data_IF_556083220479
#
_entry.id   IF_556083220479
#
_cell.length_a   1.000
_cell.length_b   1.000
_cell.length_c   1.000
_cell.angle_alpha   90.00
_cell.angle_beta   90.00
_cell.angle_gamma   90.00
#
_symmetry.space_group_name_H-M   'P 1'
#
loop_
_entity.id
_entity.type
_entity.pdbx_description
1 polymer ?
#
# COMPACT_ATOMS: atom_id res chain seq x y z
N UNK A 1 18.44 -19.89 -21.00
CA UNK A 1 18.52 -19.36 -19.02
C UNK A 1 18.33 -20.96 -18.71
N UNK A 2 18.19 -21.87 -17.93
CA UNK A 2 17.58 -22.90 -17.06
C UNK A 2 16.06 -22.69 -16.99
N UNK A 3 15.01 -23.55 -17.16
CA UNK A 3 14.37 -23.22 -16.45
C UNK A 3 13.72 -23.78 -14.69
N UNK A 4 13.22 -22.71 -14.16
CA UNK A 4 13.25 -23.67 -12.92
C UNK A 4 12.07 -24.64 -13.28
N UNK A 5 11.83 -25.78 -12.66
CA UNK A 5 10.70 -26.41 -12.79
C UNK A 5 9.44 -26.23 -11.74
N UNK A 6 8.55 -25.57 -11.54
CA UNK A 6 7.42 -25.44 -11.26
C UNK A 6 7.07 -26.98 -10.91
N UNK A 7 8.13 -27.50 -9.85
CA UNK A 7 7.58 -28.72 -9.28
C UNK A 7 6.25 -28.40 -8.32
N UNK A 8 5.10 -29.29 -7.94
CA UNK A 8 4.72 -29.07 -6.91
C UNK A 8 4.95 -29.13 -5.66
N UNK A 9 6.64 -29.59 -5.57
CA UNK A 9 7.22 -29.61 -4.56
C UNK A 9 8.07 -28.70 -3.92
N UNK A 10 7.97 -27.28 -4.63
CA UNK A 10 8.51 -25.78 -4.34
C UNK A 10 7.12 -24.92 -4.24
N UNK A 11 5.74 -25.45 -3.85
CA UNK A 11 5.30 -24.35 -3.63
C UNK A 11 4.68 -23.55 -2.27
N UNK A 12 5.51 -24.02 -1.62
CA UNK A 12 5.63 -23.44 -0.04
C UNK A 12 6.48 -22.52 -0.32
N UNK A 13 7.67 -22.78 -0.94
CA UNK A 13 8.57 -21.48 -1.64
C UNK A 13 7.98 -20.58 -2.08
N UNK A 14 7.14 -21.05 -2.88
CA UNK A 14 6.49 -20.05 -4.21
C UNK A 14 5.61 -19.28 -3.60
N UNK A 15 4.87 -19.74 -2.39
CA UNK A 15 3.99 -18.86 -1.41
C UNK A 15 4.91 -17.57 -0.80
N UNK A 16 5.96 -18.13 0.09
CA UNK A 16 6.80 -17.30 0.78
C UNK A 16 7.46 -16.51 -0.01
N UNK A 17 7.68 -16.54 -1.78
CA UNK A 17 8.16 -15.40 -2.20
C UNK A 17 7.29 -14.46 -2.99
N UNK A 18 6.25 -14.64 -3.16
CA UNK A 18 4.81 -14.34 -4.26
C UNK A 18 4.09 -13.45 -3.27
N UNK A 19 3.36 -14.81 -2.03
CA UNK A 19 1.86 -14.38 -1.30
C UNK A 19 2.64 -13.38 -0.41
N UNK A 20 3.76 -13.69 0.15
CA UNK A 20 3.95 -13.43 1.69
C UNK A 20 4.28 -11.71 1.78
N UNK A 21 4.47 -11.11 0.51
CA UNK A 21 5.09 -9.90 0.00
C UNK A 21 3.40 -8.83 -0.12
N UNK A 22 2.93 -9.47 -0.90
CA UNK A 22 1.19 -9.56 -0.89
C UNK A 22 0.32 -9.48 0.68
N UNK A 23 0.35 -10.35 1.51
CA UNK A 23 -0.40 -10.58 2.67
C UNK A 23 0.54 -9.26 3.11
N UNK A 24 1.82 -8.31 2.82
CA UNK A 24 1.91 -7.41 4.11
C UNK A 24 1.38 -5.94 3.56
N UNK A 25 0.74 -6.04 2.20
CA UNK A 25 0.17 -4.95 1.53
C UNK A 25 -1.15 -4.84 2.00
N UNK A 26 -1.84 -5.54 2.24
CA UNK A 26 -3.11 -6.11 3.21
C UNK A 26 -3.03 -5.60 5.39
N UNK A 27 -2.07 -6.27 5.43
CA UNK A 27 -1.89 -6.12 6.83
C UNK A 27 -1.59 -4.31 7.31
N UNK A 28 -0.87 -4.33 6.16
CA UNK A 28 -0.04 -2.43 6.24
C UNK A 28 -0.91 -1.90 6.41
N UNK A 29 -2.01 -2.10 5.31
CA UNK A 29 -3.47 -1.35 5.07
C UNK A 29 -4.03 -0.89 6.09
N UNK A 30 -4.98 -2.27 7.08
CA UNK A 30 -5.95 -2.42 7.42
C UNK A 30 -5.52 -2.30 9.06
N UNK A 31 -4.20 -2.72 9.61
CA UNK A 31 -3.83 -3.03 10.74
C UNK A 31 -2.83 -1.70 11.05
N UNK A 32 -2.57 -1.22 12.71
CA UNK A 32 -1.69 -0.57 13.22
C UNK A 32 -0.29 -1.82 12.92
N UNK A 33 0.69 -1.05 12.70
CA UNK A 33 1.85 -1.77 12.58
C UNK A 33 2.86 -2.46 13.18
N UNK A 34 2.37 -2.17 14.28
CA UNK A 34 3.01 -3.48 15.63
C UNK A 34 2.44 -5.15 15.53
N UNK A 35 0.80 -4.63 15.00
CA UNK A 35 -0.21 -6.01 15.01
C UNK A 35 0.53 -6.58 13.48
N UNK A 36 0.40 -5.70 12.18
CA UNK A 36 0.73 -5.88 11.28
C UNK A 36 2.01 -6.58 11.15
N UNK A 37 3.33 -6.34 11.89
CA UNK A 37 4.02 -7.30 11.93
C UNK A 37 4.36 -8.57 13.11
N UNK A 38 3.86 -8.31 14.12
CA UNK A 38 3.42 -9.61 14.61
C UNK A 38 2.84 -10.87 13.39
N UNK A 39 1.72 -10.36 13.13
CA UNK A 39 0.96 -11.12 11.90
C UNK A 39 1.94 -11.53 10.77
N UNK A 40 2.32 -10.64 10.18
CA UNK A 40 3.20 -11.00 9.18
C UNK A 40 4.58 -11.97 9.78
N UNK A 41 5.03 -11.79 10.84
CA UNK A 41 6.62 -12.45 11.51
C UNK A 41 5.63 -14.12 11.35
N UNK A 42 4.41 -14.52 12.15
CA UNK A 42 3.50 -15.35 12.36
C UNK A 42 3.16 -16.41 11.19
N UNK A 43 2.81 -15.72 9.99
CA UNK A 43 2.87 -16.73 8.77
C UNK A 43 3.99 -16.77 8.03
N UNK A 44 4.96 -15.45 8.10
CA UNK A 44 6.49 -16.09 7.77
C UNK A 44 6.77 -17.30 8.44
N UNK A 45 6.79 -17.72 9.55
CA UNK A 45 7.56 -18.36 10.50
C UNK A 45 6.68 -20.17 10.12
N UNK A 46 5.16 -19.74 9.85
CA UNK A 46 4.31 -21.16 9.65
C UNK A 46 4.79 -21.64 8.18
N UNK A 47 5.23 -20.57 7.45
CA UNK A 47 5.33 -21.37 5.69
C UNK A 47 7.00 -21.74 6.02
N UNK A 48 7.83 -21.09 6.45
CA UNK A 48 9.03 -21.88 6.36
C UNK A 48 9.36 -22.89 7.39
N UNK A 49 8.51 -23.24 8.53
CA UNK A 49 8.32 -24.70 8.99
C UNK A 49 7.40 -25.18 7.81
N UNK A 50 6.72 -25.18 7.12
CA UNK A 50 5.71 -25.97 6.24
C UNK A 50 6.64 -26.40 4.83
N UNK A 51 7.59 -25.56 4.48
CA UNK A 51 8.52 -25.67 3.24
C UNK A 51 9.63 -26.77 4.02
N UNK A 52 9.72 -26.41 5.62
CA UNK A 52 11.02 -27.44 6.03
C UNK A 52 10.27 -28.76 5.93
N UNK A 53 9.01 -28.76 6.77
CA UNK A 53 9.07 -30.48 6.50
C UNK A 53 8.20 -31.11 5.47
N UNK A 54 7.69 -30.02 4.77
CA UNK A 54 7.81 -30.54 2.78
C UNK A 54 9.38 -31.30 2.54
N UNK A 55 11.01 -30.47 2.42
CA UNK A 55 11.50 -30.63 2.33
C UNK A 55 12.35 -31.74 2.98
N UNK A 56 12.38 -32.07 4.15
CA UNK A 56 12.41 -33.37 5.04
C UNK A 56 12.10 -34.88 4.62
N UNK A 57 10.65 -34.07 4.20
CA UNK A 57 9.93 -35.66 4.04
C UNK A 57 10.53 -36.08 2.33
N UNK A 58 11.04 -35.51 1.73
CA UNK A 58 11.55 -35.50 0.75
C UNK A 58 13.31 -35.74 0.69
N UNK A 59 13.74 -35.78 1.57
CA UNK A 59 15.39 -36.18 1.78
C UNK A 59 16.30 -35.62 1.64
N UNK A 60 15.67 -34.04 1.26
CA UNK A 60 16.49 -33.14 1.04
C UNK A 60 16.75 -32.23 2.17
N UNK A 61 18.27 -31.48 2.22
CA UNK A 61 18.56 -30.47 3.23
C UNK A 61 17.91 -29.29 3.57
N UNK A 62 17.30 -29.08 4.69
CA UNK A 62 16.47 -28.15 4.50
C UNK A 62 17.36 -26.68 5.32
N UNK A 63 16.95 -25.48 5.21
CA UNK A 63 17.79 -24.40 5.87
C UNK A 63 17.66 -24.61 6.92
N UNK A 64 18.69 -23.41 8.29
CA UNK A 64 17.94 -23.66 9.29
C UNK A 64 16.82 -22.39 9.58
N UNK A 65 15.47 -22.74 10.26
CA UNK A 65 14.01 -21.78 10.46
C UNK A 65 14.54 -20.57 10.56
N UNK A 66 15.97 -20.22 11.72
CA UNK A 66 16.01 -19.25 12.01
C UNK A 66 16.21 -17.98 11.27
N UNK A 67 16.37 -18.13 9.60
CA UNK A 67 16.12 -17.38 8.76
C UNK A 67 14.98 -16.93 8.34
N UNK A 68 14.21 -17.75 9.47
CA UNK A 68 12.40 -16.78 9.49
C UNK A 68 12.43 -15.42 9.51
N UNK A 69 13.12 -15.18 9.94
CA UNK A 69 13.34 -13.12 10.15
C UNK A 69 14.09 -12.63 8.58
N UNK A 70 14.89 -13.14 8.13
CA UNK A 70 15.01 -13.16 6.75
C UNK A 70 14.62 -13.73 5.17
N UNK A 71 13.18 -13.85 4.84
CA UNK A 71 12.73 -14.54 3.78
C UNK A 71 13.49 -14.89 2.81
N UNK A 72 14.56 -13.00 2.13
CA UNK A 72 15.41 -13.75 1.26
C UNK A 72 16.57 -14.14 1.18
N UNK A 73 17.03 -14.40 2.62
CA UNK A 73 17.94 -15.17 3.21
C UNK A 73 17.81 -16.75 2.82
N UNK A 74 16.48 -17.01 3.97
CA UNK A 74 15.96 -17.58 3.63
C UNK A 74 16.20 -19.00 2.39
N UNK A 75 14.89 -18.02 1.30
CA UNK A 75 14.89 -18.31 -0.16
C UNK A 75 16.39 -18.45 -0.94
N UNK A 76 17.37 -17.86 -0.42
CA UNK A 76 18.64 -18.05 -1.04
C UNK A 76 19.46 -18.75 -0.64
N UNK A 77 19.40 -19.29 0.48
CA UNK A 77 20.35 -21.10 0.89
C UNK A 77 19.38 -22.08 0.78
N UNK A 78 18.03 -22.11 0.23
CA UNK A 78 16.95 -23.05 0.20
C UNK A 78 18.27 -23.22 -1.51
N UNK A 79 17.57 -22.52 -2.40
CA UNK A 79 18.21 -22.66 -3.79
C UNK A 79 19.85 -22.77 -4.24
N UNK A 80 20.58 -22.46 -3.25
CA UNK A 80 21.54 -22.60 -3.67
C UNK A 80 22.19 -24.38 -2.50
N UNK A 81 21.88 -24.73 -1.94
CA UNK A 81 21.64 -25.83 -1.01
C UNK A 81 21.09 -27.29 -2.22
N UNK A 82 20.04 -26.26 -2.77
CA UNK A 82 19.26 -27.62 -3.74
C UNK A 82 19.87 -27.44 -5.34
N UNK A 83 21.24 -26.58 -5.46
CA UNK A 83 22.09 -26.49 -6.86
C UNK A 83 20.29 -25.48 -7.98
N UNK A 84 20.07 -24.79 -7.27
CA UNK A 84 18.57 -24.53 -8.48
C UNK A 84 18.52 -22.96 -8.29
N UNK A 85 18.91 -21.95 -9.69
CA UNK A 85 19.11 -20.80 -9.89
C UNK A 85 18.49 -20.00 -8.91
N UNK A 86 18.80 -18.76 -8.25
CA UNK A 86 17.90 -18.05 -7.27
C UNK A 86 16.94 -17.10 -7.86
N UNK A 87 16.00 -17.72 -8.51
CA UNK A 87 14.81 -17.31 -9.19
C UNK A 87 13.66 -16.84 -8.00
N UNK A 88 13.63 -17.46 -6.96
CA UNK A 88 12.85 -17.43 -5.84
C UNK A 88 13.00 -16.39 -5.33
N UNK A 89 14.49 -16.20 -4.84
CA UNK A 89 15.25 -14.90 -4.27
C UNK A 89 14.92 -13.55 -5.10
N UNK A 90 14.81 -13.91 -6.42
CA UNK A 90 14.51 -12.58 -7.42
C UNK A 90 12.97 -12.14 -7.43
N UNK A 91 12.16 -13.50 -7.47
CA UNK A 91 10.77 -13.24 -7.40
C UNK A 91 10.19 -12.42 -5.76
N UNK A 92 10.63 -12.99 -4.96
CA UNK A 92 10.11 -12.50 -3.44
C UNK A 92 10.85 -10.40 -3.55
N UNK A 93 12.10 -10.64 -4.09
CA UNK A 93 12.35 -8.63 -4.59
C UNK A 93 11.29 -8.09 -5.01
N UNK A 94 11.23 -8.59 -6.45
CA UNK A 94 10.48 -7.69 -6.97
C UNK A 94 8.80 -7.60 -6.63
N UNK A 95 8.20 -8.98 -5.90
CA UNK A 95 6.93 -9.07 -5.40
C UNK A 95 6.91 -7.61 -4.20
N UNK A 96 8.20 -7.62 -3.37
CA UNK A 96 8.58 -6.54 -2.10
C UNK A 96 8.17 -5.08 -2.97
N UNK A 97 9.22 -5.12 -3.74
CA UNK A 97 9.20 -3.66 -4.20
C UNK A 97 7.86 -3.31 -4.69
N UNK A 98 7.20 -4.19 -5.43
CA UNK A 98 5.50 -3.73 -6.18
C UNK A 98 4.95 -3.80 -4.76
N UNK A 99 4.93 -4.17 -3.81
CA UNK A 99 4.23 -4.31 -2.58
C UNK A 99 4.41 -2.49 -1.83
N UNK A 100 5.85 -2.26 -2.08
CA UNK A 100 6.16 -0.73 -1.15
C UNK A 100 5.52 0.12 -2.50
N UNK A 101 5.61 -0.33 -3.36
CA UNK A 101 5.04 0.79 -4.64
C UNK A 101 3.35 1.20 -4.47
N UNK A 102 3.24 -0.42 -4.55
CA UNK A 102 1.66 -0.35 -3.62
C UNK A 102 0.98 0.62 -2.64
N UNK A 103 1.77 0.07 -1.88
CA UNK A 103 1.20 0.58 0.17
C UNK A 103 1.31 2.42 -0.27
N UNK A 104 2.60 2.95 -1.16
CA UNK A 104 2.81 4.20 -1.48
C UNK A 104 2.09 4.76 -2.03
N UNK A 105 1.35 4.43 -3.48
CA UNK A 105 0.16 4.93 -3.95
C UNK A 105 -0.95 4.69 -3.29
N UNK A 106 -1.36 3.67 -2.33
CA UNK A 106 -2.54 3.54 -1.75
C UNK A 106 -2.89 4.95 -0.98
N UNK A 107 -1.67 4.57 -0.03
CA UNK A 107 -1.60 6.24 0.73
C UNK A 107 -2.17 7.52 0.02
N UNK A 108 -1.19 7.46 -0.57
CA UNK A 108 -1.12 9.19 -1.24
C UNK A 108 -2.64 8.80 -1.40
N UNK A 109 -3.66 8.06 -2.27
CA UNK A 109 -4.62 8.14 -3.05
C UNK A 109 -5.67 8.23 -1.61
N UNK A 110 -5.80 7.73 -0.84
CA UNK A 110 -6.37 7.31 0.85
C UNK A 110 -6.50 9.05 0.99
N UNK A 111 -5.04 9.47 1.29
CA UNK A 111 -5.11 10.71 2.09
C UNK A 111 -5.70 12.16 1.19
N UNK A 112 -5.54 11.75 -0.11
CA UNK A 112 -5.97 12.93 -0.74
C UNK A 112 -7.94 12.57 -1.02
N UNK A 113 -8.07 11.55 -0.80
CA UNK A 113 -9.93 11.35 -0.76
C UNK A 113 -10.71 11.83 0.58
N UNK A 114 -10.03 11.67 1.65
CA UNK A 114 -9.94 12.09 2.87
C UNK A 114 -10.11 13.92 3.02
N UNK A 115 -9.04 14.31 2.52
CA UNK A 115 -8.77 15.43 2.11
C UNK A 115 -9.49 16.49 1.67
N UNK A 116 -10.31 15.33 0.36
CA UNK A 116 -11.17 16.03 -0.99
C UNK A 116 -12.52 16.15 0.17
N UNK A 117 -12.53 15.12 0.78
CA UNK A 117 -14.79 15.44 1.56
C UNK A 117 -14.22 16.08 2.61
N UNK A 118 -12.97 16.04 3.53
CA UNK A 118 -13.12 17.03 4.27
C UNK A 118 -12.98 18.38 3.88
N UNK A 119 -12.95 18.70 2.89
CA UNK A 119 -12.84 20.08 1.75
C UNK A 119 -14.11 20.55 1.66
N UNK A 120 -14.57 19.14 1.12
CA UNK A 120 -15.80 19.43 0.20
C UNK A 120 -17.11 19.90 1.51
N UNK A 121 -16.82 19.50 2.80
CA UNK A 121 -18.00 19.54 3.81
C UNK A 121 -17.36 21.52 4.01
N UNK A 122 -16.50 21.29 3.76
CA UNK A 122 -15.93 23.43 4.52
C UNK A 122 -16.77 24.05 3.46
N UNK A 123 -16.32 23.68 2.27
CA UNK A 123 -17.12 24.65 1.10
C UNK A 123 -18.87 24.70 0.95
N UNK A 124 -19.04 23.59 1.70
CA UNK A 124 -20.54 23.61 1.81
C UNK A 124 -21.05 24.10 2.87
N UNK A 125 -20.42 24.23 4.02
CA UNK A 125 -20.62 25.04 4.72
C UNK A 125 -20.47 26.61 4.92
N UNK A 126 -19.57 27.10 3.56
CA UNK A 126 -19.18 28.88 3.50
C UNK A 126 -20.25 28.94 2.55
N UNK A 127 -20.60 28.09 1.72
CA UNK A 127 -21.84 28.43 0.46
C UNK A 127 -22.85 28.60 1.36
N UNK A 128 -23.64 27.59 2.29
CA UNK A 128 -24.67 28.41 3.45
C UNK A 128 -24.61 29.28 4.40
N UNK A 129 -23.26 29.84 4.95
CA UNK A 129 -23.28 30.59 5.44
C UNK A 129 -23.55 32.29 4.34
N UNK A 130 -22.86 31.92 3.69
CA UNK A 130 -23.16 33.25 2.47
C UNK A 130 -24.22 33.26 1.75
N UNK A 131 -25.04 32.12 2.35
CA UNK A 131 -26.78 32.17 1.43
C UNK A 131 -27.02 31.04 0.82
N UNK A 132 -26.10 30.63 -0.46
CA UNK A 132 -26.52 29.86 -1.29
C UNK A 132 -26.80 28.45 -1.06
N UNK A 133 -28.08 27.99 -1.49
CA UNK A 133 -28.42 26.49 -1.26
C UNK A 133 -27.40 25.69 -2.39
N UNK A 134 -26.25 25.83 -2.58
CA UNK A 134 -25.55 25.03 -3.47
C UNK A 134 -24.49 24.49 -2.38
N UNK A 135 -24.28 22.98 -2.77
CA UNK A 135 -23.56 22.08 -2.17
C UNK A 135 -22.71 21.56 -3.28
N UNK A 136 -21.23 21.22 -2.19
CA UNK A 136 -20.49 20.22 -2.99
C UNK A 136 -20.88 19.12 -3.25
N UNK A 137 -20.60 18.42 -3.97
CA UNK A 137 -20.55 16.97 -4.10
C UNK A 137 -19.38 15.88 -4.22
N UNK A 138 -18.68 17.05 -5.12
CA UNK A 138 -17.01 15.97 -4.92
C UNK A 138 -15.92 16.97 -5.21
N UNK A 139 -14.70 17.01 -4.66
CA UNK A 139 -13.43 18.18 -5.00
C UNK A 139 -12.57 17.12 -6.37
N UNK A 140 -12.31 17.37 -7.18
CA UNK A 140 -11.77 16.71 -8.15
C UNK A 140 -10.03 17.84 -8.67
N UNK A 141 -9.58 17.15 -9.12
CA UNK A 141 -8.44 18.24 -9.51
C UNK A 141 -7.76 17.98 -8.56
N UNK A 142 -7.35 17.87 -7.88
CA UNK A 142 -6.02 18.12 -6.35
C UNK A 142 -4.91 18.10 -6.73
N UNK A 143 -4.03 18.78 -7.41
CA UNK A 143 -2.95 18.95 -7.30
C UNK A 143 -1.46 19.82 -6.25
N UNK A 144 -1.47 19.05 -5.61
CA UNK A 144 -0.35 19.55 -4.61
C UNK A 144 0.89 20.53 -4.67
N UNK A 145 0.71 22.12 -4.92
CA UNK A 145 1.17 22.85 -4.98
C UNK A 145 2.76 22.80 -3.84
N UNK A 146 2.52 23.17 -3.00
CA UNK A 146 3.61 23.13 -1.99
C UNK A 146 3.24 21.80 -0.96
N UNK A 147 4.48 20.75 -0.94
CA UNK A 147 4.15 19.64 -0.58
C UNK A 147 4.13 19.34 1.47
N UNK A 148 2.55 18.82 1.28
CA UNK A 148 2.00 19.16 2.83
C UNK A 148 1.07 19.77 3.11
N UNK A 149 0.70 20.86 2.61
CA UNK A 149 0.57 22.48 2.82
C UNK A 149 -0.51 22.77 2.26
N UNK A 150 -0.18 22.95 0.68
CA UNK A 150 -1.17 23.33 -0.28
C UNK A 150 -1.69 22.59 -1.42
N UNK A 151 -2.54 22.80 -1.52
CA UNK A 151 -3.69 21.59 -2.42
C UNK A 151 -4.31 22.90 -3.11
N UNK A 152 -4.18 22.97 -4.87
CA UNK A 152 -5.24 23.71 -5.89
C UNK A 152 -5.97 22.44 -6.16
N UNK A 153 -7.04 22.52 -5.66
CA UNK A 153 -8.79 21.68 -6.61
C UNK A 153 -9.66 22.44 -6.91
N UNK A 154 -10.91 21.38 -7.60
CA UNK A 154 -11.64 22.56 -8.40
C UNK A 154 -13.22 21.53 -7.55
N UNK A 155 -13.89 22.10 -7.13
CA UNK A 155 -14.99 22.28 -6.39
C UNK A 155 -16.49 21.19 -7.20
N UNK A 156 -17.06 20.74 -7.27
CA UNK A 156 -18.14 20.46 -8.20
C UNK A 156 -19.17 20.48 -7.17
N UNK A 157 -20.13 21.88 -7.78
CA UNK A 157 -21.39 21.92 -7.11
C UNK A 157 -22.26 21.15 -7.42
N UNK A 158 -23.35 20.82 -6.85
CA UNK A 158 -24.63 20.61 -7.43
C UNK A 158 -25.61 20.93 -8.40
N UNK A 159 -25.45 22.33 -8.97
CA UNK A 159 -25.66 22.86 -9.75
C UNK A 159 -24.49 22.45 -11.20
N UNK A 160 -23.88 21.53 -10.92
CA UNK A 160 -23.08 21.28 -12.07
C UNK A 160 -21.09 22.16 -12.28
N UNK A 161 -21.99 23.51 -11.92
CA UNK A 161 -20.66 24.48 -11.70
C UNK A 161 -19.45 23.48 -11.32
N UNK A 162 -18.32 24.14 -11.72
CA UNK A 162 -17.20 23.85 -11.06
C UNK A 162 -16.52 25.23 -10.64
N UNK A 163 -16.04 25.50 -8.90
CA UNK A 163 -15.43 26.57 -8.77
C UNK A 163 -14.09 26.01 -8.06
N UNK A 164 -12.94 26.35 -8.72
CA UNK A 164 -11.48 26.59 -8.10
C UNK A 164 -11.28 26.93 -6.52
N UNK A 165 -10.85 25.94 -6.42
CA UNK A 165 -10.42 25.96 -4.70
C UNK A 165 -9.00 25.76 -4.27
N UNK A 166 -8.65 26.30 -2.79
CA UNK A 166 -7.45 26.27 -2.67
C UNK A 166 -7.60 25.79 -1.36
N UNK A 167 -6.75 24.33 -0.79
CA UNK A 167 -7.03 23.86 0.53
C UNK A 167 -5.59 24.52 0.94
N UNK A 168 -5.53 24.84 2.02
CA UNK A 168 -4.03 25.05 3.27
C UNK A 168 -4.78 24.16 4.58
N UNK A 169 -3.58 23.10 4.78
CA UNK A 169 -4.07 22.00 5.93
C UNK A 169 -2.86 22.99 6.91
N UNK A 170 -3.38 23.57 7.92
CA UNK A 170 -2.63 23.86 8.95
C UNK A 170 -2.85 22.75 10.16
N UNK A 171 -1.70 21.83 10.72
CA UNK A 171 -2.05 21.10 11.71
C UNK A 171 -3.39 19.80 11.45
N UNK A 172 -4.06 20.28 12.20
CA UNK A 172 -5.35 19.67 12.86
C UNK A 172 -6.57 20.31 11.45
N UNK A 173 -6.83 21.67 11.40
CA UNK A 173 -6.95 22.34 10.64
C UNK A 173 -7.04 22.41 9.06
N UNK A 174 -8.10 22.62 8.70
CA UNK A 174 -8.12 22.69 7.06
C UNK A 174 -8.87 23.87 6.68
N UNK A 175 -8.05 24.93 6.07
CA UNK A 175 -8.65 26.03 5.55
C UNK A 175 -9.31 26.47 4.22
N UNK A 176 -10.09 26.73 3.88
CA UNK A 176 -10.51 26.40 2.46
C UNK A 176 -10.76 27.54 1.84
N UNK A 177 -10.30 27.99 0.78
CA UNK A 177 -9.80 29.72 -0.13
C UNK A 177 -10.87 29.64 -0.91
N UNK A 178 -12.18 30.31 -1.55
CA UNK A 178 -12.71 30.32 -2.82
C UNK A 178 -12.37 31.93 -2.88
N UNK A 179 -11.91 31.67 -4.36
CA UNK A 179 -11.72 32.93 -4.61
C UNK A 179 -12.92 34.06 -5.04
N UNK A 180 -12.59 34.98 -4.84
CA UNK A 180 -13.89 36.30 -4.89
C UNK A 180 -14.65 36.31 -6.11
N UNK A 181 -15.24 36.15 -6.02
CA UNK A 181 -16.85 36.00 -7.33
C UNK A 181 -16.54 37.81 -7.58
N UNK A 182 -15.79 37.89 -8.90
CA UNK A 182 -16.02 38.94 -9.63
C UNK A 182 -17.48 39.64 -9.70
N UNK A 183 -18.23 40.46 -9.08
CA UNK A 183 -19.23 40.40 -9.73
C UNK A 183 -19.47 41.29 -11.10
#
# INVERSE_FOLDING_TARGET
MKSYPLLRQDIFAWCLAAVLPAIWVVLFLNFPQTVALIIYMAVALIWVLLDRTNLMKQGVTSPSFVWFWFPVVYLRQRDLMQGKPWRLMQVWLLCTVLSFVAIYLLNQRSGTENLAQSACNVVTKILRDEGFDERCISVTDMQEEVKGRFWRAQALLNTGVKEPVTIEVRGRDIYVVLPESEE
#
